data_IF_298567902246
#
_entry.id   IF_298567902246
#
_cell.length_a   1.000
_cell.length_b   1.000
_cell.length_c   1.000
_cell.angle_alpha   90.00
_cell.angle_beta   90.00
_cell.angle_gamma   90.00
#
_symmetry.space_group_name_H-M   'P 1'
#
loop_
_entity.id
_entity.type
_entity.pdbx_description
1 polymer ?
#
# COMPACT_ATOMS: atom_id res chain seq x y z
N UNK A 1 -33.23 28.06 -15.50
CA UNK A 1 -32.37 27.90 -14.42
C UNK A 1 -31.63 26.47 -13.97
N UNK A 2 -32.56 25.23 -14.60
CA UNK A 2 -31.93 24.24 -13.76
C UNK A 2 -30.68 23.40 -14.32
N UNK A 3 -29.97 23.60 -15.14
CA UNK A 3 -29.71 21.95 -15.87
C UNK A 3 -27.86 22.50 -15.15
N UNK A 4 -27.26 24.25 -15.22
CA UNK A 4 -26.02 24.76 -14.49
C UNK A 4 -25.43 23.96 -12.89
N UNK A 5 -27.07 23.48 -12.51
CA UNK A 5 -26.51 22.52 -11.20
C UNK A 5 -26.52 21.57 -11.15
N UNK A 6 -26.87 20.32 -11.93
CA UNK A 6 -26.88 18.97 -12.77
C UNK A 6 -25.09 18.76 -13.12
N UNK A 7 -25.00 20.01 -14.34
CA UNK A 7 -23.68 19.76 -14.76
C UNK A 7 -22.62 20.19 -13.81
N UNK A 8 -22.55 21.37 -12.67
CA UNK A 8 -21.96 21.40 -11.73
C UNK A 8 -21.74 20.07 -10.53
N UNK A 9 -22.34 19.61 -10.45
CA UNK A 9 -22.81 18.29 -9.90
C UNK A 9 -22.14 16.92 -10.37
N UNK A 10 -22.49 16.90 -11.65
CA UNK A 10 -21.44 16.16 -12.44
C UNK A 10 -19.82 16.37 -12.58
N UNK A 11 -19.94 17.66 -12.31
CA UNK A 11 -18.25 17.56 -12.53
C UNK A 11 -17.31 17.87 -11.65
N UNK A 12 -18.51 17.88 -10.13
CA UNK A 12 -17.47 17.72 -9.15
C UNK A 12 -17.14 16.26 -8.63
N UNK A 13 -18.51 15.54 -9.38
CA UNK A 13 -18.67 14.13 -9.13
C UNK A 13 -17.69 13.13 -10.17
N UNK A 14 -16.77 13.94 -11.34
CA UNK A 14 -15.59 13.46 -12.56
C UNK A 14 -14.63 14.16 -11.98
N UNK A 15 -14.05 15.12 -10.72
CA UNK A 15 -13.19 15.56 -10.59
C UNK A 15 -12.20 14.82 -9.62
N UNK A 16 -11.24 13.49 -10.05
CA UNK A 16 -10.58 12.96 -9.35
C UNK A 16 -10.19 12.09 -10.32
N UNK A 17 -8.71 11.65 -10.68
CA UNK A 17 -7.96 11.21 -12.16
C UNK A 17 -8.84 9.94 -11.44
N UNK A 18 -9.08 9.30 -12.54
CA UNK A 18 -9.01 7.55 -12.55
C UNK A 18 -7.93 6.72 -11.68
N UNK A 19 -7.77 6.86 -10.84
CA UNK A 19 -6.78 6.31 -10.09
C UNK A 19 -6.51 4.48 -10.71
N UNK A 20 -5.40 4.25 -11.11
CA UNK A 20 -5.32 2.95 -12.05
C UNK A 20 -6.07 1.94 -10.56
N UNK A 21 -7.11 1.18 -11.56
CA UNK A 21 -7.48 0.12 -10.71
C UNK A 21 -5.93 -1.29 -9.97
N UNK A 22 -5.46 -0.57 -9.96
CA UNK A 22 -3.89 -1.57 -10.13
C UNK A 22 -3.19 -0.59 -8.57
N UNK A 23 -3.84 0.76 -8.33
CA UNK A 23 -2.62 1.09 -7.33
C UNK A 23 -3.71 0.09 -6.00
N UNK A 24 -4.54 0.16 -6.18
CA UNK A 24 -5.25 -0.74 -4.52
C UNK A 24 -4.56 -1.81 -4.14
N UNK A 25 -4.80 -2.89 -5.31
CA UNK A 25 -3.96 -3.75 -5.40
C UNK A 25 -2.53 -4.28 -4.95
N UNK A 26 -1.57 -3.00 -5.66
CA UNK A 26 -0.07 -2.87 -5.45
C UNK A 26 -0.24 -2.46 -3.74
N UNK A 27 -0.64 -1.56 -3.37
CA UNK A 27 -0.92 -1.18 -1.67
C UNK A 27 -1.22 -2.36 -0.64
N UNK A 28 -1.97 -3.08 -1.37
CA UNK A 28 -2.66 -4.24 -0.57
C UNK A 28 -1.61 -5.23 -0.37
N UNK A 29 -0.94 -5.93 -1.41
CA UNK A 29 0.53 -6.52 -1.41
C UNK A 29 1.35 -6.28 -1.31
N UNK A 30 1.89 -5.34 -1.04
CA UNK A 30 3.31 -4.38 -0.19
C UNK A 30 2.72 -4.16 1.33
N UNK A 31 1.43 -4.35 1.70
CA UNK A 31 0.98 -4.80 2.69
C UNK A 31 1.09 -5.93 3.33
N UNK A 32 0.65 -7.06 2.52
CA UNK A 32 0.81 -8.55 2.68
C UNK A 32 2.28 -9.21 2.52
N UNK A 33 2.89 -8.37 1.29
CA UNK A 33 4.37 -8.87 1.72
C UNK A 33 5.03 -8.60 2.97
N UNK A 34 5.03 -7.27 3.29
CA UNK A 34 5.66 -7.25 4.45
C UNK A 34 4.99 -7.84 5.99
N UNK A 35 4.01 -8.29 6.10
CA UNK A 35 3.46 -9.18 6.78
C UNK A 35 3.93 -10.76 6.62
N UNK A 36 4.16 -11.04 5.55
CA UNK A 36 4.41 -12.04 4.64
C UNK A 36 6.17 -12.48 5.83
N UNK A 37 6.56 -11.49 4.95
CA UNK A 37 8.53 -11.58 5.95
C UNK A 37 8.75 -11.57 7.22
N UNK A 38 7.56 -10.60 7.72
CA UNK A 38 8.06 -10.81 9.43
C UNK A 38 7.80 -12.12 9.98
N UNK A 39 6.28 -12.98 9.18
CA UNK A 39 6.21 -14.33 9.74
C UNK A 39 7.00 -15.23 9.39
N UNK A 40 7.82 -15.17 8.01
CA UNK A 40 8.39 -16.17 7.65
C UNK A 40 10.01 -15.87 8.82
N UNK A 41 10.13 -15.36 8.91
CA UNK A 41 11.50 -14.60 9.94
C UNK A 41 11.06 -15.00 11.00
N UNK A 42 9.58 -14.90 11.44
CA UNK A 42 9.14 -15.65 13.06
C UNK A 42 9.35 -16.84 12.95
N UNK A 43 8.58 -17.48 11.84
CA UNK A 43 8.07 -19.27 11.73
C UNK A 43 9.98 -19.73 11.83
N UNK A 44 11.01 -19.16 10.53
CA UNK A 44 11.90 -19.70 10.71
C UNK A 44 12.98 -19.87 12.07
N UNK A 45 12.49 -18.76 12.92
CA UNK A 45 13.62 -18.73 14.84
C UNK A 45 14.40 -17.99 14.18
N UNK A 46 14.52 -17.01 13.17
CA UNK A 46 15.92 -16.36 13.00
C UNK A 46 16.98 -16.94 12.06
N UNK A 47 16.47 -18.32 11.16
CA UNK A 47 17.05 -18.82 10.15
C UNK A 47 17.00 -18.20 8.84
N UNK A 48 15.79 -17.59 8.39
CA UNK A 48 15.60 -17.10 6.86
C UNK A 48 14.77 -16.02 7.33
N UNK A 49 15.22 -14.97 6.12
CA UNK A 49 15.96 -14.85 5.42
C UNK A 49 17.71 -14.73 5.12
N UNK A 50 18.13 -14.21 5.78
CA UNK A 50 19.30 -14.03 6.23
C UNK A 50 19.77 -14.94 7.77
N UNK A 51 20.28 -15.24 7.90
CA UNK A 51 20.74 -16.17 9.30
C UNK A 51 22.15 -14.82 9.61
N UNK A 52 21.83 -15.08 10.83
CA UNK A 52 22.57 -14.15 11.76
C UNK A 52 22.35 -12.43 11.56
N UNK A 53 21.35 -11.45 10.68
CA UNK A 53 20.91 -10.56 10.71
C UNK A 53 19.85 -10.36 11.16
N UNK A 54 19.50 -10.24 12.70
CA UNK A 54 18.14 -10.08 13.29
C UNK A 54 17.37 -8.77 13.11
N UNK A 55 18.58 -7.53 12.99
CA UNK A 55 17.77 -6.31 13.22
C UNK A 55 17.49 -6.17 11.89
N UNK A 56 18.30 -6.83 10.47
CA UNK A 56 17.86 -5.95 9.29
C UNK A 56 16.90 -6.61 8.40
N UNK A 57 16.07 -8.46 8.79
CA UNK A 57 14.80 -8.80 8.84
C UNK A 57 13.79 -7.84 9.01
N UNK A 58 13.52 -7.49 10.40
CA UNK A 58 12.77 -6.47 10.99
C UNK A 58 12.49 -4.96 10.16
N UNK A 59 13.97 -4.58 10.10
CA UNK A 59 13.99 -3.42 8.77
C UNK A 59 13.08 -3.51 7.87
N UNK A 60 13.76 -4.40 7.08
CA UNK A 60 12.59 -4.63 5.77
C UNK A 60 11.69 -4.76 5.91
N UNK A 61 11.17 -5.84 6.74
CA UNK A 61 9.85 -5.76 6.68
C UNK A 61 9.01 -4.50 7.17
N UNK A 62 9.73 -3.63 7.75
CA UNK A 62 8.92 -2.45 8.54
C UNK A 62 8.98 -1.33 7.30
N UNK A 63 10.11 -1.78 6.25
CA UNK A 63 9.98 -0.42 5.43
C UNK A 63 9.07 -1.22 4.20
N UNK A 64 8.55 -2.22 4.31
CA UNK A 64 7.41 -2.90 3.42
C UNK A 64 5.96 -2.48 4.19
N UNK A 65 5.58 -1.97 5.02
CA UNK A 65 4.82 -1.42 5.46
C UNK A 65 4.35 0.01 5.16
N UNK A 66 5.81 0.53 5.36
CA UNK A 66 5.93 2.30 5.40
C UNK A 66 6.09 2.35 3.64
N UNK A 67 6.31 1.45 2.58
CA UNK A 67 6.13 1.82 1.22
C UNK A 67 4.58 1.27 1.08
N UNK A 68 3.83 0.70 1.68
CA UNK A 68 2.67 0.30 1.13
C UNK A 68 1.60 1.56 2.15
N UNK A 69 2.37 2.24 3.05
CA UNK A 69 1.30 3.28 3.30
C UNK A 69 1.98 4.45 2.81
N UNK A 70 2.52 4.81 2.49
CA UNK A 70 3.16 5.92 1.15
C UNK A 70 2.17 5.74 0.17
N UNK A 71 2.53 4.27 -0.31
CA UNK A 71 1.52 4.21 -1.58
C UNK A 71 0.05 4.74 -0.91
N UNK A 72 -0.76 4.17 0.09
CA UNK A 72 -1.77 4.82 0.40
C UNK A 72 -2.35 6.18 1.01
N UNK A 73 -1.38 7.12 1.10
CA UNK A 73 -1.15 8.81 0.91
C UNK A 73 -1.04 9.31 -0.68
N UNK A 74 -0.77 8.75 -1.35
CA UNK A 74 -0.35 9.16 -2.54
C UNK A 74 -2.14 9.22 -3.45
N UNK A 75 -2.99 9.09 -2.89
CA UNK A 75 -4.66 8.68 -3.46
C UNK A 75 -4.46 10.51 -4.73
N UNK A 76 -4.61 10.03 -6.22
CA UNK A 76 -5.29 10.89 -6.65
C UNK A 76 -6.12 11.19 -7.60
#
# INVERSE_FOLDING_TARGET
MARKNSDAAARAASGGGLNPRWWVPTALGLMLLGLVWVMTYYISSGAYPIPNVDAINIVVGFAFIMVGFIMMTRWK
#
